data_IF_398048569607
#
_entry.id   IF_398048569607
#
_cell.length_a   1.000
_cell.length_b   1.000
_cell.length_c   1.000
_cell.angle_alpha   90.00
_cell.angle_beta   90.00
_cell.angle_gamma   90.00
#
_symmetry.space_group_name_H-M   'P 1'
#
loop_
_entity.id
_entity.type
_entity.pdbx_description
1 polymer ?
#
# COMPACT_ATOMS: atom_id res chain seq x y z
N UNK A 1 -2.27 2.15 4.44
CA UNK A 1 -1.79 0.87 4.09
C UNK A 1 -0.27 1.73 3.00
N UNK A 2 0.61 1.55 3.17
CA UNK A 2 1.54 2.49 2.04
C UNK A 2 1.69 1.77 0.50
N UNK A 3 2.23 2.16 0.06
CA UNK A 3 2.95 1.96 -1.15
C UNK A 3 3.86 2.84 -2.28
N UNK A 4 4.34 1.86 -2.58
CA UNK A 4 5.79 2.40 -3.72
C UNK A 4 5.07 3.14 -4.90
N UNK A 5 5.68 4.72 -5.04
CA UNK A 5 4.90 4.87 -6.31
C UNK A 5 6.04 5.53 -7.44
N UNK A 6 5.84 5.38 -8.14
CA UNK A 6 7.37 5.70 -9.28
C UNK A 6 5.96 7.30 -10.14
N UNK A 7 6.58 8.49 -10.49
CA UNK A 7 6.54 9.84 -11.38
C UNK A 7 6.99 10.16 -12.16
N UNK A 8 6.06 9.92 -13.75
CA UNK A 8 7.20 10.94 -14.59
C UNK A 8 6.57 12.03 -13.99
N UNK A 9 8.10 13.41 -14.12
CA UNK A 9 7.86 14.58 -14.10
C UNK A 9 7.03 15.71 -14.58
N UNK A 10 5.85 16.26 -14.74
CA UNK A 10 5.15 16.97 -15.61
C UNK A 10 6.08 17.93 -15.88
N UNK A 11 5.50 18.71 -17.38
CA UNK A 11 5.63 20.25 -17.74
C UNK A 11 4.72 21.12 -17.60
N UNK A 12 5.51 21.86 -18.00
CA UNK A 12 4.32 23.24 -18.88
C UNK A 12 2.56 22.66 -19.24
N UNK A 13 3.43 21.34 -20.53
CA UNK A 13 2.26 21.12 -21.40
C UNK A 13 1.98 19.80 -20.84
N UNK A 14 2.42 19.01 -19.98
CA UNK A 14 2.01 17.91 -19.75
C UNK A 14 1.88 17.87 -18.50
N UNK A 15 0.73 16.35 -17.67
CA UNK A 15 0.46 16.16 -16.55
C UNK A 15 1.97 15.32 -15.67
N UNK A 16 1.37 15.61 -14.92
CA UNK A 16 2.68 14.58 -13.80
C UNK A 16 1.42 12.74 -13.88
N UNK A 17 2.33 11.87 -14.46
CA UNK A 17 1.68 10.73 -14.19
C UNK A 17 2.95 10.14 -13.08
N UNK A 18 1.38 9.35 -12.86
CA UNK A 18 2.16 8.24 -10.91
C UNK A 18 1.75 6.58 -11.63
N UNK A 19 2.69 5.91 -11.47
CA UNK A 19 2.72 4.41 -12.02
C UNK A 19 2.60 3.77 -10.12
N UNK A 20 2.02 2.82 -9.84
CA UNK A 20 2.16 1.74 -8.35
C UNK A 20 2.50 0.11 -8.94
N UNK A 21 3.05 0.37 -8.91
CA UNK A 21 4.18 -1.10 -9.68
C UNK A 21 3.72 -1.76 -8.58
N UNK A 22 3.42 -2.18 -7.24
CA UNK A 22 2.98 -3.70 -6.59
C UNK A 22 1.63 -3.66 -7.12
N UNK A 23 0.84 -2.72 -7.83
CA UNK A 23 -0.55 -2.81 -8.18
C UNK A 23 -0.38 -2.98 -9.96
N UNK A 24 -0.32 -3.91 -10.69
CA UNK A 24 -0.42 -4.08 -11.94
C UNK A 24 -1.46 -3.10 -12.40
N UNK A 25 -1.40 -1.97 -13.82
CA UNK A 25 -2.51 -1.13 -14.21
C UNK A 25 -3.11 -0.16 -13.25
N UNK A 26 -2.33 -0.11 -12.22
CA UNK A 26 -2.87 1.37 -11.75
C UNK A 26 -1.98 2.49 -11.45
N UNK A 27 -2.92 2.83 -12.32
CA UNK A 27 -2.30 4.59 -12.56
C UNK A 27 -2.83 5.66 -11.99
N UNK A 28 -2.38 7.05 -12.30
CA UNK A 28 -2.98 8.14 -11.82
C UNK A 28 -2.12 9.35 -12.58
N UNK A 29 -2.92 10.41 -12.08
CA UNK A 29 -2.34 11.82 -12.61
C UNK A 29 -2.40 13.10 -12.02
N UNK A 30 -2.02 14.05 -12.31
CA UNK A 30 -2.14 15.42 -11.90
C UNK A 30 -1.84 16.35 -12.12
N UNK A 31 -1.64 17.65 -12.45
CA UNK A 31 -1.21 18.34 -12.69
C UNK A 31 0.04 19.29 -11.95
N UNK A 32 0.12 18.93 -10.57
CA UNK A 32 1.05 19.21 -9.85
C UNK A 32 1.42 17.54 -9.14
N UNK A 33 2.95 17.75 -8.82
CA UNK A 33 3.09 16.52 -7.93
C UNK A 33 2.52 16.28 -6.40
N UNK A 34 1.63 16.95 -5.59
CA UNK A 34 0.62 16.69 -4.79
C UNK A 34 -0.44 16.40 -4.98
N UNK A 35 -1.46 17.24 -6.44
CA UNK A 35 -2.10 16.45 -7.31
C UNK A 35 -2.28 15.00 -7.51
N UNK A 36 -1.42 14.58 -8.27
CA UNK A 36 -0.96 13.38 -8.45
C UNK A 36 -0.61 12.51 -7.51
N UNK A 37 -0.44 12.90 -6.27
CA UNK A 37 -0.52 12.26 -5.52
C UNK A 37 -1.33 11.86 -4.73
N UNK A 38 -2.04 12.73 -4.43
CA UNK A 38 -3.75 12.63 -3.80
C UNK A 38 -4.30 12.33 -4.73
N UNK A 39 -4.07 11.92 -5.76
CA UNK A 39 -5.27 11.13 -6.85
C UNK A 39 -4.85 10.02 -7.19
N UNK A 40 -3.34 9.23 -6.67
CA UNK A 40 -3.13 8.29 -6.43
C UNK A 40 -3.43 7.11 -5.02
N UNK A 41 -3.72 8.08 -3.99
CA UNK A 41 -4.28 7.48 -3.18
C UNK A 41 -5.75 6.93 -3.61
N UNK A 42 -6.93 7.35 -4.10
CA UNK A 42 -7.78 7.37 -4.80
C UNK A 42 -8.04 5.92 -5.73
N UNK A 43 -6.46 6.12 -6.29
CA UNK A 43 -6.79 5.08 -7.53
C UNK A 43 -6.59 3.86 -6.92
N UNK A 44 -5.60 3.37 -6.17
CA UNK A 44 -5.43 2.74 -5.07
C UNK A 44 -6.16 2.16 -4.16
N UNK A 45 -6.96 3.03 -3.89
CA UNK A 45 -8.44 2.08 -3.09
C UNK A 45 -9.35 1.54 -4.07
N UNK A 46 -9.65 2.14 -5.18
CA UNK A 46 -10.32 2.00 -6.33
C UNK A 46 -9.96 0.40 -7.06
N UNK A 47 -8.74 0.36 -7.05
CA UNK A 47 -8.32 -0.87 -7.62
C UNK A 47 -8.25 -1.83 -6.62
N UNK A 48 -7.71 -1.33 -5.28
CA UNK A 48 -7.64 -2.61 -4.20
C UNK A 48 -9.16 -3.52 -4.39
N UNK A 49 -10.36 -2.31 -3.97
CA UNK A 49 -11.93 -2.60 -3.53
C UNK A 49 -12.55 -3.38 -4.90
N UNK A 50 -11.80 -2.99 -6.39
CA UNK A 50 -12.45 -4.00 -7.71
C UNK A 50 -11.90 -5.61 -7.51
N UNK A 51 -10.91 -5.49 -6.91
CA UNK A 51 -10.22 -6.53 -7.11
C UNK A 51 -10.73 -7.52 -6.01
N UNK A 52 -11.09 -6.86 -4.43
CA UNK A 52 -11.62 -7.46 -3.58
C UNK A 52 -13.32 -7.79 -3.66
N UNK A 53 -13.86 -7.19 -4.40
CA UNK A 53 -15.36 -7.31 -5.34
C UNK A 53 -14.87 -8.35 -6.61
N UNK A 54 -14.42 -8.81 -7.06
CA UNK A 54 -13.64 -9.74 -7.89
C UNK A 54 -13.44 -11.26 -7.26
N UNK A 55 -13.16 -10.92 -5.46
CA UNK A 55 -12.18 -11.83 -5.45
C UNK A 55 -11.05 -12.61 -5.41
N UNK A 56 -10.85 -11.84 -6.02
CA UNK A 56 -8.89 -11.65 -6.71
C UNK A 56 -7.83 -11.34 -5.42
N UNK A 57 -6.76 -11.92 -5.41
CA UNK A 57 -5.89 -11.22 -4.53
C UNK A 57 -5.25 -10.68 -5.01
N UNK A 58 -4.36 -9.71 -3.65
CA UNK A 58 -3.87 -8.19 -3.84
C UNK A 58 -2.78 -8.60 -3.69
N UNK A 59 -1.75 -8.12 -4.89
CA UNK A 59 -0.34 -8.69 -4.91
C UNK A 59 0.09 -8.14 -3.46
N UNK A 60 1.17 -9.35 -3.18
CA UNK A 60 2.65 -8.82 -1.95
C UNK A 60 3.10 -7.87 -2.71
N UNK A 61 3.09 -6.55 -1.68
CA UNK A 61 4.63 -5.56 -1.58
C UNK A 61 5.64 -5.34 -2.10
N UNK A 62 6.40 -5.22 -2.83
CA UNK A 62 7.98 -5.46 -2.82
C UNK A 62 8.72 -4.18 -2.28
N UNK A 63 9.64 -4.10 -1.72
CA UNK A 63 10.62 -2.99 -1.31
C UNK A 63 10.84 -1.84 -2.48
N UNK A 64 11.18 -0.81 -2.48
CA UNK A 64 11.03 0.33 -3.53
C UNK A 64 12.32 0.04 -4.41
N UNK A 65 13.44 -0.92 -3.79
CA UNK A 65 14.80 -1.18 -4.54
C UNK A 65 14.43 -2.60 -5.41
N UNK A 66 12.77 -3.20 -5.34
CA UNK A 66 12.60 -3.80 -6.41
C UNK A 66 12.47 -3.40 -7.79
N UNK A 67 11.74 -2.35 -7.68
CA UNK A 67 11.38 -1.49 -8.81
C UNK A 67 12.05 -0.26 -9.34
N UNK A 68 12.87 -0.23 -8.54
CA UNK A 68 14.16 0.70 -9.11
C UNK A 68 15.13 0.36 -9.88
N UNK A 69 15.01 -1.22 -10.00
CA UNK A 69 15.99 -1.77 -10.96
C UNK A 69 15.35 -1.86 -12.25
N UNK A 70 14.03 -1.57 -12.45
CA UNK A 70 13.26 -1.61 -13.95
C UNK A 70 13.61 -0.21 -14.51
N UNK A 71 14.42 -0.43 -16.06
CA UNK A 71 15.08 0.42 -17.06
C UNK A 71 14.07 0.93 -17.38
N UNK A 72 12.64 0.95 -17.47
CA UNK A 72 11.20 1.36 -17.80
C UNK A 72 10.77 2.44 -16.56
N UNK A 73 11.78 3.05 -15.80
CA UNK A 73 11.50 3.89 -14.63
C UNK A 73 12.79 4.90 -14.13
N UNK A 74 13.86 4.46 -15.41
CA UNK A 74 14.71 5.05 -14.97
C UNK A 74 14.72 6.80 -15.43
N UNK A 75 14.98 7.87 -14.57
CA UNK A 75 14.87 9.33 -14.37
C UNK A 75 13.64 9.90 -14.05
N UNK A 76 12.65 9.24 -13.20
CA UNK A 76 11.56 8.86 -12.69
C UNK A 76 11.54 9.34 -11.19
N UNK A 77 10.57 9.92 -10.43
CA UNK A 77 10.66 10.06 -9.19
C UNK A 77 10.02 9.43 -8.16
N UNK A 78 10.63 8.62 -7.15
CA UNK A 78 10.08 7.63 -6.16
C UNK A 78 9.74 8.47 -5.35
N UNK A 79 8.57 7.44 -4.96
CA UNK A 79 7.73 7.90 -3.57
C UNK A 79 7.35 7.28 -2.81
N UNK A 80 6.53 7.33 -1.56
CA UNK A 80 6.22 6.24 -1.02
C UNK A 80 4.40 7.09 -0.86
N UNK A 81 3.52 6.59 -0.78
CA UNK A 81 1.99 6.99 -0.92
C UNK A 81 1.13 5.86 0.36
N UNK A 82 1.00 6.86 1.22
CA UNK A 82 0.04 6.18 2.39
C UNK A 82 -1.46 6.02 1.96
N UNK A 83 -1.99 5.07 1.41
CA UNK A 83 -3.67 4.79 0.99
C UNK A 83 -4.38 3.92 2.41
N UNK A 84 -5.59 4.73 2.63
CA UNK A 84 -6.62 4.01 3.62
C UNK A 84 -7.21 2.83 3.12
N UNK A 85 -6.57 1.89 2.74
CA UNK A 85 -6.92 0.27 2.03
C UNK A 85 -7.83 -0.21 3.07
N UNK A 86 -7.08 -0.16 4.63
CA UNK A 86 -7.55 -0.47 5.65
C UNK A 86 -9.54 -0.82 5.29
N UNK A 87 -9.88 0.80 5.18
CA UNK A 87 -11.12 0.77 5.38
C UNK A 87 -12.09 0.20 4.71
N UNK A 88 -11.55 -0.31 3.73
CA UNK A 88 -12.10 -1.14 2.33
C UNK A 88 -12.54 -2.61 3.29
N UNK A 89 -12.15 -3.42 4.22
CA UNK A 89 -12.28 -3.95 5.33
C UNK A 89 -13.49 -3.89 5.82
N UNK A 90 -14.27 -3.17 5.92
CA UNK A 90 -15.59 -2.69 6.82
C UNK A 90 -14.69 -2.40 8.44
N UNK A 91 -15.84 -1.70 9.16
CA UNK A 91 -15.68 -1.68 10.38
C UNK A 91 -15.22 -2.58 11.22
N UNK A 92 -14.42 -2.46 12.44
CA UNK A 92 -13.22 -3.05 13.55
C UNK A 92 -14.19 -3.63 14.25
N UNK A 93 -14.00 -4.72 14.49
CA UNK A 93 -14.86 -5.75 15.71
C UNK A 93 -14.13 -6.17 16.98
N UNK A 94 -14.38 -6.10 17.91
CA UNK A 94 -13.61 -6.61 19.08
C UNK A 94 -13.45 -8.15 19.18
N UNK A 95 -12.19 -8.47 19.37
CA UNK A 95 -12.04 -10.24 19.11
C UNK A 95 -11.07 -10.37 20.41
N UNK A 96 -11.39 -11.66 20.78
CA UNK A 96 -10.05 -12.24 22.13
C UNK A 96 -9.58 -13.27 20.63
N UNK A 97 -7.81 -13.30 21.27
CA UNK A 97 -7.57 -14.63 20.39
C UNK A 97 -6.37 -14.78 21.93
N UNK A 98 -6.16 -16.43 21.05
CA UNK A 98 -5.50 -17.15 21.95
C UNK A 98 -4.05 -17.21 21.14
N UNK A 99 -3.07 -16.83 21.90
CA UNK A 99 -1.67 -16.44 20.90
C UNK A 99 -0.59 -17.26 21.37
N UNK A 100 0.48 -18.30 21.32
CA UNK A 100 1.39 -18.79 21.90
C UNK A 100 2.10 -18.09 22.85
N UNK A 101 2.60 -17.59 23.89
CA UNK A 101 3.23 -16.89 24.68
C UNK A 101 4.72 -16.18 24.29
N UNK A 102 5.75 -17.23 23.63
CA UNK A 102 6.55 -16.55 22.93
C UNK A 102 6.32 -15.77 21.36
N UNK A 103 5.19 -16.27 21.09
CA UNK A 103 4.89 -15.32 19.77
C UNK A 103 4.59 -13.96 19.84
N UNK A 104 3.92 -14.12 20.95
CA UNK A 104 2.72 -12.84 21.37
C UNK A 104 4.40 -11.94 21.97
N UNK A 105 5.05 -12.26 22.76
CA UNK A 105 6.26 -11.48 23.58
C UNK A 105 7.06 -10.76 21.93
N UNK A 106 7.03 -11.32 20.61
CA UNK A 106 7.96 -11.18 20.05
C UNK A 106 7.53 -10.52 19.23
N UNK A 107 5.55 -10.32 18.84
CA UNK A 107 4.94 -9.47 18.36
C UNK A 107 4.73 -8.00 19.24
N UNK A 108 5.13 -7.95 20.13
CA UNK A 108 5.20 -6.96 21.43
C UNK A 108 6.05 -6.36 21.05
N UNK A 109 7.96 -6.77 21.04
CA UNK A 109 8.79 -6.38 21.00
C UNK A 109 9.09 -5.76 19.51
N UNK A 110 8.28 -6.07 18.15
CA UNK A 110 8.09 -5.71 17.19
C UNK A 110 7.30 -4.19 16.93
N UNK A 111 6.25 -4.43 17.43
CA UNK A 111 5.05 -3.16 17.33
C UNK A 111 5.78 -2.09 18.49
N UNK A 112 6.51 -2.43 19.61
CA UNK A 112 7.10 -1.57 20.38
C UNK A 112 8.10 -0.60 19.46
N UNK A 113 8.82 -1.47 19.01
CA UNK A 113 10.12 -0.80 17.62
C UNK A 113 9.51 0.56 16.73
N UNK A 114 8.65 -0.61 15.76
CA UNK A 114 8.04 0.12 15.16
C UNK A 114 6.69 1.22 15.75
N UNK A 115 6.67 1.53 16.57
CA UNK A 115 5.93 2.56 16.93
C UNK A 115 4.11 2.21 16.78
N UNK A 116 3.95 0.72 16.52
CA UNK A 116 2.59 0.39 16.18
C UNK A 116 1.65 -0.09 17.23
N UNK A 117 1.02 -1.37 17.40
CA UNK A 117 0.03 -2.02 18.23
C UNK A 117 -0.15 -3.23 17.78
N UNK A 118 -0.59 -4.28 18.80
CA UNK A 118 -0.40 -5.57 18.64
C UNK A 118 -2.11 -5.66 17.58
N UNK A 119 -2.77 -4.92 17.57
CA UNK A 119 -4.16 -5.03 16.46
C UNK A 119 -3.83 -4.50 15.09
N UNK A 120 -2.95 -3.55 15.36
CA UNK A 120 -2.45 -3.52 14.28
C UNK A 120 -1.91 -4.00 13.15
N UNK A 121 -0.49 -4.91 14.19
CA UNK A 121 -0.08 -5.92 13.68
C UNK A 121 -0.74 -6.88 12.73
N UNK A 122 -1.20 -7.49 13.98
CA UNK A 122 -2.05 -9.05 13.37
C UNK A 122 -3.47 -8.69 12.63
N UNK A 123 -3.70 -7.79 12.63
CA UNK A 123 -4.51 -6.95 11.36
C UNK A 123 -4.12 -7.43 10.04
N UNK A 124 -3.01 -6.53 9.84
CA UNK A 124 -2.10 -6.54 8.48
C UNK A 124 -1.24 -7.67 8.53
N UNK A 125 -1.14 -8.45 9.39
CA UNK A 125 -1.06 -10.00 9.13
C UNK A 125 -1.35 -11.38 8.84
N UNK A 126 -2.63 -10.70 9.40
CA UNK A 126 -3.88 -11.63 8.58
C UNK A 126 -4.55 -10.81 7.38
N UNK A 127 -4.59 -10.11 6.59
CA UNK A 127 -4.78 -9.50 5.99
C UNK A 127 -3.97 -9.69 4.69
N UNK A 128 -2.54 -9.90 4.66
CA UNK A 128 -1.74 -9.88 4.44
C UNK A 128 -1.74 -11.59 3.52
N UNK A 129 -1.61 -12.55 4.77
CA UNK A 129 -1.92 -13.67 4.80
C UNK A 129 -3.23 -13.69 3.92
N UNK A 130 -4.50 -13.93 3.99
CA UNK A 130 -5.52 -14.12 3.08
C UNK A 130 -5.34 -13.37 1.71
N UNK A 131 -4.98 -13.01 0.97
CA UNK A 131 -4.18 -12.04 -0.33
C UNK A 131 -5.62 -10.73 -0.02
N UNK A 132 -5.55 -10.26 0.57
CA UNK A 132 -6.58 -8.89 1.17
C UNK A 132 -5.42 -7.65 1.45
N UNK A 133 -4.22 -7.60 1.56
CA UNK A 133 -3.66 -6.36 1.27
C UNK A 133 -2.08 -6.92 1.07
#
# INVERSE_FOLDING_TARGET
MKYTVVMEPGTETTSWGVEVPDLPGCFSAGDTMAEAMENTKEAICLWVETMLEKGAKIPQRQPMEHWQKDPDFAGWVWAVVDAPVEKLLGPADKVNVTLPRLLLHKIDEHVHKSGGTRSGFLAEAAARALGAA
#
